data_IF_009484544475
#
_entry.id   IF_009484544475
#
_cell.length_a   1.000
_cell.length_b   1.000
_cell.length_c   1.000
_cell.angle_alpha   90.00
_cell.angle_beta   90.00
_cell.angle_gamma   90.00
#
_symmetry.space_group_name_H-M   'P 1'
#
loop_
_entity.id
_entity.type
_entity.pdbx_description
1 polymer ?
#
# COMPACT_ATOMS: atom_id res chain seq x y z
N UNK A 1 -5.29 -10.63 -18.02
CA UNK A 1 -5.88 -11.59 -17.34
C UNK A 1 -4.52 -12.66 -16.44
N UNK A 2 -5.40 -13.05 -15.36
CA UNK A 2 -4.04 -13.86 -14.51
C UNK A 2 -3.80 -15.01 -14.98
N UNK A 3 -2.83 -15.52 -14.33
CA UNK A 3 -2.86 -17.20 -14.58
C UNK A 3 -3.94 -18.41 -14.82
N UNK A 4 -4.72 -17.46 -13.61
CA UNK A 4 -5.84 -18.30 -12.79
C UNK A 4 -6.99 -18.40 -13.54
N UNK A 5 -7.04 -16.98 -15.09
CA UNK A 5 -7.55 -16.99 -16.03
C UNK A 5 -7.66 -17.87 -17.26
N UNK A 6 -6.10 -17.53 -17.70
CA UNK A 6 -5.44 -18.10 -18.95
C UNK A 6 -5.25 -19.99 -18.72
N UNK A 7 -4.72 -20.48 -17.55
CA UNK A 7 -3.94 -22.07 -17.31
C UNK A 7 -4.56 -21.84 -15.66
N UNK A 8 -5.66 -22.25 -14.87
CA UNK A 8 -6.14 -22.34 -13.75
C UNK A 8 -5.27 -24.10 -13.34
N UNK A 9 -4.73 -24.98 -14.19
CA UNK A 9 -4.18 -25.63 -13.72
C UNK A 9 -2.55 -25.87 -12.88
N UNK A 10 -2.33 -24.74 -13.91
CA UNK A 10 -0.93 -24.26 -13.52
C UNK A 10 -0.78 -22.83 -12.66
N UNK A 11 -1.56 -22.49 -12.50
CA UNK A 11 -2.23 -21.09 -11.30
C UNK A 11 -1.94 -22.34 -9.74
N UNK A 12 -3.01 -23.30 -9.51
CA UNK A 12 -2.83 -23.91 -8.85
C UNK A 12 -1.47 -24.48 -7.93
N UNK A 13 -0.96 -25.54 -9.46
CA UNK A 13 0.19 -25.95 -8.88
C UNK A 13 0.89 -25.37 -8.42
N UNK A 14 1.46 -23.93 -8.98
CA UNK A 14 2.30 -22.99 -9.03
C UNK A 14 2.62 -22.63 -7.85
N UNK A 15 1.07 -22.26 -7.38
CA UNK A 15 1.16 -21.37 -6.19
C UNK A 15 1.09 -22.06 -4.84
N UNK A 16 0.58 -23.42 -4.85
CA UNK A 16 0.89 -24.44 -3.78
C UNK A 16 2.74 -24.78 -3.90
N UNK A 17 3.21 -25.09 -4.88
CA UNK A 17 4.85 -24.92 -4.73
C UNK A 17 5.20 -24.16 -4.12
N UNK A 18 5.02 -22.41 -4.07
CA UNK A 18 5.15 -21.54 -3.58
C UNK A 18 4.91 -21.62 -2.18
N UNK A 19 3.65 -22.03 -1.47
CA UNK A 19 3.67 -22.47 -0.36
C UNK A 19 4.09 -23.45 0.28
N UNK A 20 4.74 -24.79 -0.19
CA UNK A 20 5.92 -25.40 0.39
C UNK A 20 7.11 -25.02 0.26
N UNK A 21 7.23 -24.16 -0.26
CA UNK A 21 8.68 -23.34 -0.22
C UNK A 21 8.68 -22.50 0.96
N UNK A 22 7.43 -21.92 0.86
CA UNK A 22 7.65 -20.55 2.16
C UNK A 22 7.52 -21.14 3.57
N UNK A 23 7.18 -22.68 3.35
CA UNK A 23 7.14 -22.72 4.84
C UNK A 23 8.21 -23.89 5.49
N UNK A 24 8.77 -24.12 4.20
CA UNK A 24 10.01 -25.12 4.42
C UNK A 24 11.52 -23.85 4.59
N UNK A 25 11.16 -22.32 4.14
CA UNK A 25 12.29 -21.81 4.31
C UNK A 25 12.38 -21.72 5.68
N UNK A 26 12.07 -20.88 6.90
CA UNK A 26 11.92 -20.98 8.29
C UNK A 26 13.05 -21.60 8.38
N UNK A 27 12.58 -23.10 8.14
CA UNK A 27 13.51 -24.61 8.47
C UNK A 27 14.73 -24.47 8.22
N UNK A 28 15.10 -23.84 6.56
CA UNK A 28 16.35 -23.98 6.33
C UNK A 28 17.31 -23.26 6.80
N UNK A 29 16.46 -21.94 6.63
CA UNK A 29 17.28 -20.95 7.84
C UNK A 29 17.63 -20.85 8.89
N UNK A 30 17.28 -21.99 10.09
CA UNK A 30 17.29 -22.40 11.35
C UNK A 30 18.36 -23.82 10.80
N UNK A 31 17.86 -24.73 9.88
CA UNK A 31 19.27 -25.58 9.64
C UNK A 31 18.77 -26.53 8.98
N UNK A 32 19.39 -26.85 7.58
CA UNK A 32 19.24 -27.56 6.65
C UNK A 32 18.52 -29.08 6.91
N UNK A 33 18.98 -29.59 7.82
CA UNK A 33 18.35 -30.47 8.59
C UNK A 33 16.94 -30.98 8.23
N UNK A 34 16.44 -29.61 8.84
CA UNK A 34 14.84 -29.53 9.17
C UNK A 34 13.96 -30.25 8.04
N UNK A 35 14.52 -29.56 6.77
CA UNK A 35 13.50 -29.88 5.67
C UNK A 35 13.95 -31.29 4.66
N UNK A 36 14.90 -32.15 5.78
CA UNK A 36 15.36 -33.64 5.12
C UNK A 36 14.76 -34.61 5.85
N UNK A 37 14.23 -35.35 5.04
CA UNK A 37 13.21 -36.88 5.98
C UNK A 37 14.44 -37.83 6.39
N UNK A 38 15.55 -38.20 5.78
CA UNK A 38 16.17 -39.30 5.85
C UNK A 38 16.75 -39.08 6.94
N UNK A 39 17.67 -40.56 7.55
CA UNK A 39 18.51 -40.48 8.92
C UNK A 39 19.45 -40.28 8.49
N UNK A 40 20.35 -40.51 7.25
CA UNK A 40 21.57 -40.46 7.20
C UNK A 40 21.78 -39.18 6.23
N UNK A 41 21.79 -37.73 7.35
CA UNK A 41 21.94 -36.80 6.75
C UNK A 41 23.40 -36.33 6.05
N UNK A 42 23.44 -36.23 5.04
CA UNK A 42 24.60 -35.92 3.69
C UNK A 42 24.41 -34.72 3.64
N UNK A 43 24.99 -33.28 4.17
CA UNK A 43 25.14 -32.43 3.29
C UNK A 43 25.71 -31.85 1.80
N UNK A 44 26.06 -32.66 1.37
CA UNK A 44 26.51 -32.92 0.05
C UNK A 44 25.49 -33.03 -1.44
N UNK A 45 25.11 -34.12 -0.76
CA UNK A 45 23.09 -34.68 -0.66
C UNK A 45 22.23 -33.61 -0.97
N UNK A 46 22.17 -32.83 0.33
CA UNK A 46 21.07 -31.78 0.52
C UNK A 46 21.48 -30.04 -0.92
N UNK A 47 23.19 -30.55 -0.83
CA UNK A 47 23.38 -28.93 -2.02
C UNK A 47 22.88 -29.37 -2.81
N UNK A 48 23.28 -30.77 -3.22
CA UNK A 48 23.35 -31.17 -4.85
C UNK A 48 21.45 -30.76 -4.98
N UNK A 49 20.80 -31.24 -4.35
CA UNK A 49 18.98 -31.23 -4.69
C UNK A 49 18.92 -32.70 -4.40
N UNK A 50 19.90 -33.81 -3.93
CA UNK A 50 19.45 -35.25 -3.99
C UNK A 50 18.99 -35.61 -3.06
N UNK A 51 18.12 -35.36 -2.28
CA UNK A 51 16.82 -35.91 -1.09
C UNK A 51 15.87 -35.53 -0.54
N UNK A 52 15.36 -36.75 0.12
CA UNK A 52 13.88 -36.24 0.12
C UNK A 52 13.35 -35.58 1.24
N UNK A 53 12.91 -34.49 0.54
CA UNK A 53 12.06 -33.37 1.40
C UNK A 53 10.94 -33.52 2.48
N UNK A 54 10.79 -33.02 3.16
CA UNK A 54 9.69 -33.30 4.21
C UNK A 54 8.85 -32.75 3.44
N UNK A 55 7.44 -33.35 4.25
CA UNK A 55 5.86 -33.44 3.68
C UNK A 55 5.47 -32.25 4.18
N UNK A 56 4.34 -31.39 3.67
CA UNK A 56 3.79 -30.35 4.50
C UNK A 56 3.46 -30.44 5.90
N UNK A 57 2.69 -31.65 6.46
CA UNK A 57 2.70 -31.91 7.36
C UNK A 57 3.22 -31.90 8.64
N UNK A 58 5.15 -32.84 8.04
CA UNK A 58 5.83 -32.82 8.64
C UNK A 58 6.39 -31.16 9.05
N UNK A 59 6.40 -30.52 7.88
CA UNK A 59 6.91 -29.05 7.75
C UNK A 59 6.35 -28.14 9.04
N UNK A 60 4.93 -28.50 9.18
CA UNK A 60 4.10 -28.25 9.77
C UNK A 60 4.48 -28.33 11.54
N UNK A 61 4.37 -29.78 11.79
CA UNK A 61 5.53 -30.12 12.64
C UNK A 61 6.48 -29.71 13.48
N UNK A 62 8.01 -29.66 12.49
CA UNK A 62 8.76 -29.02 12.76
C UNK A 62 8.76 -27.09 13.17
N UNK A 63 8.09 -26.79 12.27
CA UNK A 63 7.83 -25.84 12.53
C UNK A 63 7.06 -24.98 14.02
N UNK A 64 6.50 -25.99 14.67
CA UNK A 64 6.03 -25.99 16.18
C UNK A 64 6.92 -26.87 17.10
N UNK A 65 7.70 -27.52 16.82
CA UNK A 65 8.41 -28.13 17.55
C UNK A 65 10.11 -27.73 17.66
N UNK A 66 10.01 -27.78 16.45
CA UNK A 66 11.68 -26.63 16.18
C UNK A 66 11.93 -25.41 16.61
N UNK A 67 11.01 -24.15 15.87
CA UNK A 67 11.19 -23.33 15.76
C UNK A 67 10.30 -22.44 16.78
N UNK A 68 9.40 -23.43 17.81
CA UNK A 68 8.37 -22.49 18.64
C UNK A 68 7.42 -21.62 17.84
N UNK A 69 7.58 -21.57 17.23
CA UNK A 69 6.02 -20.92 16.14
C UNK A 69 5.16 -22.01 15.19
N UNK A 70 4.18 -22.42 15.75
CA UNK A 70 3.13 -22.95 15.57
C UNK A 70 2.63 -23.02 14.21
N UNK A 71 2.05 -23.17 13.08
CA UNK A 71 1.35 -22.42 11.97
C UNK A 71 0.14 -22.49 12.42
N UNK A 72 -0.72 -21.72 12.35
CA UNK A 72 -1.73 -21.11 12.91
C UNK A 72 -2.83 -22.13 12.04
N UNK A 73 -3.97 -22.43 12.88
CA UNK A 73 -5.17 -23.33 12.04
C UNK A 73 -5.81 -23.08 10.99
N UNK A 74 -6.16 -21.45 10.90
CA UNK A 74 -6.56 -21.33 9.63
C UNK A 74 -5.83 -21.47 8.33
N UNK A 75 -4.22 -21.03 8.96
CA UNK A 75 -3.39 -21.08 7.62
C UNK A 75 -3.00 -22.52 7.32
N UNK A 76 -3.11 -23.60 8.16
CA UNK A 76 -3.08 -24.82 7.85
C UNK A 76 -4.35 -25.58 6.85
N UNK A 77 -5.75 -25.23 7.28
CA UNK A 77 -6.40 -25.46 6.32
C UNK A 77 -6.63 -24.94 5.31
N UNK A 78 -6.16 -23.47 5.20
CA UNK A 78 -6.31 -22.49 3.63
C UNK A 78 -5.48 -23.58 2.76
N UNK A 79 -4.16 -23.96 3.33
CA UNK A 79 -3.12 -24.52 2.39
C UNK A 79 -3.18 -25.81 2.26
N UNK A 80 -4.35 -27.02 3.66
CA UNK A 80 -4.71 -28.09 3.04
C UNK A 80 -5.86 -28.08 2.07
N UNK A 81 -6.50 -27.70 1.94
CA UNK A 81 -7.35 -27.26 0.50
C UNK A 81 -6.67 -27.14 -0.64
N UNK A 82 -5.91 -26.30 -0.91
CA UNK A 82 -4.86 -25.89 -2.06
C UNK A 82 -4.08 -26.81 -2.40
N UNK A 83 -3.69 -27.87 -1.31
CA UNK A 83 -2.92 -28.97 -1.43
C UNK A 83 -4.14 -30.08 -2.27
N UNK A 84 -5.13 -30.35 -1.51
CA UNK A 84 -5.89 -31.47 -2.52
C UNK A 84 -6.32 -30.81 -3.63
N UNK A 85 -6.77 -29.40 -4.18
CA UNK A 85 -6.77 -28.85 -5.33
C UNK A 85 -5.53 -29.33 -6.32
N UNK A 86 -4.28 -29.17 -5.94
CA UNK A 86 -2.83 -29.38 -6.66
C UNK A 86 -2.99 -31.33 -6.89
N UNK A 87 -2.63 -31.75 -5.52
CA UNK A 87 -3.03 -33.48 -5.46
C UNK A 87 -4.32 -33.69 -6.94
N UNK A 88 -5.33 -33.09 -6.69
CA UNK A 88 -6.07 -33.48 -7.61
C UNK A 88 -5.75 -33.28 -9.51
N UNK A 89 -4.88 -32.33 -9.57
CA UNK A 89 -4.67 -31.74 -10.69
C UNK A 89 -3.22 -32.26 -11.64
N UNK A 90 -2.71 -32.69 -10.74
CA UNK A 90 -1.68 -33.62 -11.00
C UNK A 90 -1.92 -34.88 -11.09
N UNK A 91 -2.83 -35.44 -10.32
CA UNK A 91 -2.41 -37.01 -10.50
C UNK A 91 -4.06 -37.43 -11.21
N UNK A 92 -5.45 -36.63 -11.40
CA UNK A 92 -6.71 -36.90 -11.98
C UNK A 92 -7.05 -36.46 -13.55
N UNK A 93 -6.68 -36.27 -14.25
CA UNK A 93 -7.17 -35.90 -16.09
C UNK A 93 -8.96 -35.50 -15.26
N UNK A 94 -8.70 -33.90 -15.65
CA UNK A 94 -9.67 -32.56 -15.07
C UNK A 94 -10.19 -33.01 -16.89
N UNK A 95 -11.10 -33.26 -16.74
CA UNK A 95 -12.14 -32.78 -18.10
C UNK A 95 -12.27 -31.23 -17.49
N UNK A 96 -11.82 -29.98 -18.05
CA UNK A 96 -11.79 -28.41 -17.71
C UNK A 96 -13.50 -28.42 -16.84
N UNK A 97 -12.33 -27.75 -15.53
CA UNK A 97 -12.96 -26.97 -14.49
C UNK A 97 -14.45 -26.40 -15.37
N UNK A 98 -15.05 -26.12 -14.45
CA UNK A 98 -16.86 -25.51 -14.49
C UNK A 98 -16.42 -24.05 -14.20
N UNK A 99 -16.95 -23.63 -14.27
CA UNK A 99 -17.23 -21.82 -14.48
C UNK A 99 -17.12 -21.49 -12.46
N UNK A 100 -18.19 -22.82 -11.67
CA UNK A 100 -18.11 -22.88 -10.25
C UNK A 100 -16.89 -23.55 -9.78
N UNK A 101 -16.50 -24.35 -10.12
CA UNK A 101 -15.13 -24.95 -9.26
C UNK A 101 -14.07 -23.84 -9.56
N UNK A 102 -13.91 -23.25 -10.50
CA UNK A 102 -12.98 -22.33 -11.08
C UNK A 102 -13.62 -21.14 -9.89
N UNK A 103 -13.97 -20.39 -9.80
CA UNK A 103 -14.72 -19.46 -8.89
C UNK A 103 -14.02 -19.81 -7.47
N UNK A 104 -14.57 -21.12 -6.51
CA UNK A 104 -14.51 -21.68 -5.39
C UNK A 104 -12.56 -21.96 -5.40
N UNK A 105 -12.08 -22.39 -6.49
CA UNK A 105 -10.61 -22.27 -6.25
C UNK A 105 -9.92 -20.94 -6.14
N UNK A 106 -10.43 -20.46 -6.84
CA UNK A 106 -9.75 -18.45 -6.67
C UNK A 106 -9.90 -18.03 -5.69
N UNK A 107 -11.31 -18.21 -4.92
CA UNK A 107 -11.43 -18.22 -3.32
C UNK A 107 -10.74 -18.37 -2.42
N UNK A 108 -10.08 -19.77 -2.70
CA UNK A 108 -9.41 -20.95 -2.08
C UNK A 108 -7.80 -20.78 -1.73
N UNK A 109 -7.41 -20.29 -2.92
CA UNK A 109 -6.43 -19.46 -3.08
C UNK A 109 -5.79 -18.20 -2.68
N UNK A 110 -7.11 -16.93 -2.90
CA UNK A 110 -7.07 -16.46 -2.52
C UNK A 110 -6.89 -16.41 -0.80
N UNK A 111 -7.52 -17.18 -0.19
CA UNK A 111 -7.71 -16.89 1.50
C UNK A 111 -6.07 -17.84 1.45
N UNK A 112 -5.74 -18.86 1.09
CA UNK A 112 -4.42 -19.18 1.24
C UNK A 112 -3.18 -18.21 0.73
N UNK A 113 -3.18 -16.94 0.53
CA UNK A 113 -2.60 -16.29 -0.28
C UNK A 113 -2.71 -15.04 0.87
N UNK A 114 -3.64 -14.80 1.28
CA UNK A 114 -4.05 -13.61 2.61
C UNK A 114 -3.09 -14.87 3.95
N UNK A 115 -3.32 -16.36 4.13
CA UNK A 115 -2.36 -16.75 5.15
C UNK A 115 -1.10 -16.72 4.90
N UNK A 116 -0.56 -16.89 3.55
CA UNK A 116 1.01 -17.12 3.32
C UNK A 116 1.52 -15.33 3.30
N UNK A 117 0.71 -14.24 3.13
CA UNK A 117 1.09 -13.40 3.41
C UNK A 117 1.00 -12.88 4.68
N UNK A 118 0.48 -13.27 5.85
CA UNK A 118 0.44 -13.04 7.12
C UNK A 118 1.98 -13.78 7.79
N UNK A 119 1.76 -14.49 6.87
CA UNK A 119 2.95 -15.79 7.79
C UNK A 119 4.30 -14.94 7.47
N UNK A 120 5.06 -14.43 6.52
CA UNK A 120 5.99 -13.84 5.83
C UNK A 120 5.98 -12.61 6.46
N UNK A 121 4.95 -11.66 6.79
CA UNK A 121 4.85 -10.16 6.75
C UNK A 121 4.77 -10.61 8.41
N UNK A 122 4.09 -11.40 9.12
CA UNK A 122 3.65 -10.97 10.85
C UNK A 122 4.97 -11.93 11.50
N UNK A 123 4.81 -13.03 11.10
CA UNK A 123 5.32 -14.37 12.19
C UNK A 123 6.53 -14.88 11.63
N UNK A 124 7.37 -14.66 10.49
CA UNK A 124 8.81 -14.44 10.29
C UNK A 124 9.22 -12.97 9.46
N UNK A 125 8.28 -12.55 9.51
CA UNK A 125 9.41 -10.83 9.34
C UNK A 125 10.71 -10.67 9.61
N UNK A 126 10.86 -11.04 10.38
CA UNK A 126 13.06 -10.51 10.24
C UNK A 126 13.52 -11.37 9.35
N UNK A 127 12.88 -12.20 8.99
CA UNK A 127 13.68 -13.82 7.87
C UNK A 127 13.51 -13.40 6.52
N UNK A 128 12.07 -12.66 6.18
CA UNK A 128 11.75 -12.61 4.63
C UNK A 128 11.79 -10.79 5.01
N UNK A 129 12.39 -9.93 5.87
CA UNK A 129 13.11 -9.04 5.66
C UNK A 129 13.05 -8.36 4.49
N UNK A 130 14.44 -8.72 3.69
CA UNK A 130 14.80 -8.44 2.40
C UNK A 130 13.88 -8.54 1.27
N UNK A 131 12.94 -9.15 1.30
CA UNK A 131 11.74 -9.25 0.25
C UNK A 131 10.64 -8.59 0.72
N UNK A 132 10.71 -7.63 1.83
CA UNK A 132 9.14 -7.48 1.78
C UNK A 132 8.49 -6.42 0.70
N UNK A 133 9.54 -5.95 0.10
CA UNK A 133 9.21 -4.84 -1.00
C UNK A 133 8.63 -5.75 -2.42
N UNK A 134 8.95 -6.88 -2.61
CA UNK A 134 8.39 -7.53 -3.39
C UNK A 134 6.98 -8.36 -3.06
N UNK A 135 6.81 -8.57 -1.52
CA UNK A 135 5.59 -9.15 -1.29
C UNK A 135 4.55 -7.74 -0.89
N UNK A 136 4.97 -6.75 -0.87
CA UNK A 136 4.14 -5.52 -0.51
C UNK A 136 3.74 -5.36 -2.30
N UNK A 137 4.55 -5.41 -3.38
CA UNK A 137 4.12 -5.24 -4.67
C UNK A 137 3.14 -6.77 -5.43
N UNK A 138 3.45 -7.79 -4.35
CA UNK A 138 2.35 -9.59 -5.00
C UNK A 138 1.23 -8.77 -4.68
N UNK A 139 1.36 -8.48 -3.11
CA UNK A 139 -0.10 -7.76 -2.72
C UNK A 139 -1.00 -7.08 -3.24
N UNK A 140 -0.34 -5.86 -3.78
CA UNK A 140 -1.05 -4.54 -4.49
C UNK A 140 -1.63 -5.29 -6.20
N UNK A 141 -1.03 -6.15 -6.59
CA UNK A 141 -1.38 -7.13 -8.06
C UNK A 141 -2.41 -7.87 -7.33
N UNK A 142 -2.59 -8.57 -5.90
CA UNK A 142 -3.81 -9.53 -5.92
C UNK A 142 -5.03 -9.02 -5.53
N UNK A 143 -4.58 -8.03 -4.97
CA UNK A 143 -5.94 -7.24 -4.27
C UNK A 143 -7.29 -6.74 -5.75
N UNK A 144 -5.88 -6.41 -6.53
CA UNK A 144 -6.79 -6.08 -8.09
C UNK A 144 -7.72 -6.89 -8.52
N UNK A 145 -7.30 -8.42 -8.60
CA UNK A 145 -8.06 -9.39 -9.09
C UNK A 145 -9.16 -10.05 -7.94
N UNK A 146 -9.79 -8.89 -7.24
CA UNK A 146 -10.61 -9.03 -6.91
C UNK A 146 -11.95 -10.31 -5.53
N UNK A 147 -10.32 -11.32 -5.35
CA UNK A 147 -11.56 -12.31 -4.23
C UNK A 147 -10.68 -12.44 -2.65
N UNK A 148 -9.29 -11.96 -3.44
CA UNK A 148 -8.15 -11.26 -1.83
C UNK A 148 -8.43 -10.21 -1.43
N UNK A 149 -9.24 -9.93 -1.73
CA UNK A 149 -9.71 -8.61 -0.68
C UNK A 149 -10.49 -8.68 0.32
N UNK A 150 -11.70 -9.37 0.07
CA UNK A 150 -12.99 -10.08 0.72
C UNK A 150 -12.38 -10.67 1.88
N UNK A 151 -11.23 -11.84 1.42
CA UNK A 151 -10.66 -12.61 2.42
C UNK A 151 -10.08 -11.84 3.31
N UNK A 152 -9.12 -10.93 3.32
CA UNK A 152 -8.62 -9.78 4.01
C UNK A 152 -9.55 -9.16 4.87
N UNK A 153 -10.85 -8.63 4.42
CA UNK A 153 -11.72 -7.99 4.92
C UNK A 153 -12.25 -8.33 6.19
N UNK A 154 -12.63 -9.53 5.76
CA UNK A 154 -13.56 -10.29 6.97
C UNK A 154 -12.19 -10.97 7.91
N UNK A 155 -10.79 -10.90 7.60
CA UNK A 155 -9.99 -10.99 9.29
C UNK A 155 -9.54 -9.26 9.58
N UNK A 156 -9.96 -8.37 8.96
CA UNK A 156 -9.45 -7.16 9.71
C UNK A 156 -11.05 -6.73 10.11
N UNK A 157 -12.36 -6.99 9.74
CA UNK A 157 -13.55 -6.51 9.83
C UNK A 157 -13.32 -6.47 11.83
N UNK A 158 -12.98 -7.57 12.46
CA UNK A 158 -13.09 -6.98 14.11
C UNK A 158 -12.51 -5.97 14.41
N UNK A 159 -11.08 -5.54 14.27
CA UNK A 159 -10.46 -4.79 13.91
C UNK A 159 -10.74 -3.31 13.62
N UNK A 160 -11.38 -3.49 12.39
CA UNK A 160 -12.05 -2.23 12.10
C UNK A 160 -13.38 -2.22 12.93
N UNK A 161 -13.90 -2.96 13.13
CA UNK A 161 -15.27 -2.83 14.08
C UNK A 161 -14.83 -2.11 15.39
N UNK A 162 -13.61 -2.59 16.03
CA UNK A 162 -12.90 -1.70 16.89
C UNK A 162 -12.52 -0.56 17.25
N UNK A 163 -12.01 0.03 15.91
CA UNK A 163 -11.48 1.27 15.78
C UNK A 163 -12.99 2.24 15.22
N UNK A 164 -13.66 1.78 14.60
CA UNK A 164 -14.97 2.44 14.83
C UNK A 164 -15.55 2.79 15.97
N UNK A 165 -15.65 1.87 16.68
CA UNK A 165 -16.28 2.18 18.16
C UNK A 165 -15.14 3.17 18.55
N UNK A 166 -14.15 2.92 18.51
CA UNK A 166 -12.73 3.90 19.02
C UNK A 166 -13.28 5.50 18.59
N UNK A 167 -14.08 5.78 17.86
CA UNK A 167 -14.06 7.16 17.14
C UNK A 167 -13.67 6.98 15.51
N UNK A 168 -12.70 6.06 14.93
CA UNK A 168 -12.78 6.40 13.63
C UNK A 168 -13.30 6.14 12.59
N UNK A 169 -13.88 6.63 11.64
CA UNK A 169 -15.15 6.54 10.16
C UNK A 169 -14.59 5.99 9.14
N UNK A 170 -15.10 5.50 8.99
CA UNK A 170 -14.84 3.90 7.83
C UNK A 170 -15.92 4.16 6.85
N UNK A 171 -15.21 4.60 5.74
CA UNK A 171 -16.28 3.84 4.19
C UNK A 171 -15.80 3.11 3.03
N UNK A 172 -16.55 2.71 2.24
CA UNK A 172 -16.38 2.25 1.48
C UNK A 172 -15.38 2.47 0.53
N UNK A 173 -14.17 1.15 -0.10
CA UNK A 173 -12.93 2.19 -0.61
C UNK A 173 -13.29 2.07 -2.22
N UNK A 174 -13.10 2.87 -3.16
CA UNK A 174 -13.11 3.34 -4.55
C UNK A 174 -12.83 1.85 -5.30
N UNK A 175 -11.59 1.59 -4.44
CA UNK A 175 -10.90 0.49 -5.66
C UNK A 175 -11.33 -0.90 -5.11
N UNK A 176 -11.19 -1.58 -4.04
CA UNK A 176 -11.85 -2.80 -3.72
C UNK A 176 -13.18 -2.71 -3.52
N UNK A 177 -13.91 -2.13 -3.07
CA UNK A 177 -15.57 -2.00 -2.28
C UNK A 177 -15.65 -2.15 -1.51
N UNK A 178 -14.60 -3.05 -0.24
CA UNK A 178 -14.80 -3.30 1.26
C UNK A 178 -14.83 -1.84 2.01
N UNK A 179 -16.04 -2.40 3.29
CA UNK A 179 -15.98 -0.76 3.94
C UNK A 179 -15.02 -0.74 5.41
N UNK A 180 -13.56 -0.47 4.28
CA UNK A 180 -11.92 -0.68 5.21
C UNK A 180 -11.60 0.49 4.69
N UNK A 181 -12.05 1.58 4.51
CA UNK A 181 -11.22 3.12 3.83
C UNK A 181 -11.71 3.81 5.12
N UNK A 182 -10.24 3.56 5.83
CA UNK A 182 -10.41 4.96 6.86
C UNK A 182 -10.10 6.14 6.38
N UNK A 183 -10.98 7.10 6.79
CA UNK A 183 -11.12 8.49 6.69
C UNK A 183 -10.88 9.38 7.71
N UNK A 184 -9.80 10.29 7.89
CA UNK A 184 -9.66 11.37 8.26
C UNK A 184 -9.66 12.80 7.87
N UNK A 185 -9.67 13.17 8.95
CA UNK A 185 -10.23 15.14 8.53
C UNK A 185 -8.32 15.56 9.05
N UNK A 186 -7.91 15.94 7.71
CA UNK A 186 -6.36 16.93 8.18
C UNK A 186 -6.61 18.16 8.87
N UNK A 187 -7.62 18.60 8.18
CA UNK A 187 -7.79 20.36 8.40
C UNK A 187 -9.25 20.56 7.83
N UNK A 188 -10.19 21.82 8.04
CA UNK A 188 -11.72 21.68 7.05
C UNK A 188 -11.87 21.01 6.00
N UNK A 189 -12.89 20.57 5.95
CA UNK A 189 -12.80 19.91 4.26
C UNK A 189 -11.72 18.84 3.27
N UNK A 190 -10.58 18.79 3.78
CA UNK A 190 -9.78 18.30 3.78
C UNK A 190 -9.48 16.93 4.29
N UNK A 191 -9.45 16.13 3.41
CA UNK A 191 -9.76 14.07 3.81
C UNK A 191 -9.09 13.60 3.22
N UNK A 192 -8.29 12.92 4.10
CA UNK A 192 -7.31 11.58 3.39
C UNK A 192 -7.99 10.36 4.08
N UNK A 193 -7.76 9.43 2.64
CA UNK A 193 -8.34 8.03 2.80
C UNK A 193 -7.39 7.26 2.62
N UNK A 194 -7.36 6.27 3.54
CA UNK A 194 -6.70 5.29 3.97
C UNK A 194 -7.10 3.61 3.43
N UNK A 195 -7.13 2.60 2.77
CA UNK A 195 -7.69 1.62 2.66
C UNK A 195 -6.75 0.36 3.55
N UNK A 196 -7.49 -0.11 4.31
CA UNK A 196 -6.69 -1.14 5.68
C UNK A 196 -6.51 -2.57 4.62
N UNK A 197 -7.24 -3.01 4.02
CA UNK A 197 -7.38 -3.90 2.67
C UNK A 197 -6.52 -4.03 1.58
N UNK A 198 -6.25 -2.86 0.97
CA UNK A 198 -6.13 -2.78 -0.39
C UNK A 198 -4.92 -1.62 -0.69
N UNK A 199 -4.41 -0.60 0.86
CA UNK A 199 -4.03 0.11 0.99
C UNK A 199 -3.65 1.12 -0.45
N UNK A 200 -5.12 1.44 -0.73
CA UNK A 200 -5.38 2.47 -1.41
C UNK A 200 -5.60 3.83 -0.55
N UNK A 201 -4.83 4.94 -1.27
CA UNK A 201 -4.71 5.88 -0.38
C UNK A 201 -4.78 6.87 -1.12
N UNK A 202 -5.92 7.80 -0.64
CA UNK A 202 -5.86 9.38 -1.20
C UNK A 202 -6.29 10.52 -0.70
N UNK A 203 -5.72 12.12 -1.19
CA UNK A 203 -6.71 13.06 -0.44
C UNK A 203 -7.72 13.52 -0.99
N UNK A 204 -8.19 14.70 -0.67
CA UNK A 204 -9.57 15.37 -1.16
C UNK A 204 -9.86 16.24 -0.53
N UNK A 205 -10.02 17.24 -1.44
CA UNK A 205 -10.80 18.74 -0.94
C UNK A 205 -12.35 18.72 -0.82
N UNK A 206 -13.06 18.61 -0.28
CA UNK A 206 -14.53 19.29 -0.54
C UNK A 206 -14.63 20.46 -0.90
N UNK A 207 -15.25 21.38 -2.06
CA UNK A 207 -15.63 21.96 -2.31
C UNK A 207 -17.04 22.40 -2.77
N UNK A 208 -17.78 23.76 -3.06
CA UNK A 208 -18.60 24.15 -3.65
C UNK A 208 -18.24 24.11 -5.20
N UNK A 209 -19.08 23.76 -6.11
CA UNK A 209 -18.65 24.44 -7.33
C UNK A 209 -18.71 25.70 -7.95
N UNK A 210 -17.56 26.37 -8.30
CA UNK A 210 -17.50 27.78 -8.80
C UNK A 210 -18.86 28.12 -9.55
N UNK A 211 -18.68 27.28 -10.11
CA UNK A 211 -19.65 27.91 -11.36
C UNK A 211 -21.36 27.37 -11.31
N UNK A 212 -21.91 26.49 -11.12
CA UNK A 212 -23.18 25.99 -10.42
C UNK A 212 -23.56 26.27 -9.23
N UNK A 213 -22.45 26.25 -8.16
CA UNK A 213 -22.94 26.14 -6.45
C UNK A 213 -23.02 24.84 -6.12
N UNK A 214 -23.30 23.33 -7.02
CA UNK A 214 -23.14 22.34 -6.05
C UNK A 214 -22.47 21.62 -5.05
N UNK A 215 -23.08 21.84 -3.53
CA UNK A 215 -22.06 21.51 -2.64
C UNK A 215 -21.24 19.54 -3.02
N UNK A 216 -20.52 19.38 -2.21
CA UNK A 216 -19.95 17.83 -1.89
C UNK A 216 -19.34 17.71 -3.15
N UNK A 217 -19.30 18.95 -3.73
CA UNK A 217 -17.99 18.41 -5.08
C UNK A 217 -16.09 18.20 -4.02
N UNK A 218 -15.65 17.46 -5.19
CA UNK A 218 -14.32 17.25 -4.99
C UNK A 218 -12.98 17.89 -6.04
N UNK A 219 -11.99 18.17 -5.06
CA UNK A 219 -10.75 18.47 -6.21
C UNK A 219 -10.08 17.16 -5.51
N UNK A 220 -9.29 16.62 -6.44
CA UNK A 220 -8.28 15.44 -6.29
C UNK A 220 -6.67 16.28 -6.94
N UNK A 221 -5.76 15.61 -5.99
CA UNK A 221 -4.55 15.88 -6.32
C UNK A 221 -4.45 15.49 -7.80
N UNK A 222 -3.07 17.00 -8.29
CA UNK A 222 -2.84 16.24 -9.83
C UNK A 222 -3.64 16.16 -10.62
N UNK A 223 -4.90 16.07 -10.84
CA UNK A 223 -6.24 15.65 -11.46
C UNK A 223 -7.13 17.42 -11.52
N UNK A 224 -7.19 17.89 -10.48
CA UNK A 224 -7.53 19.15 -10.58
C UNK A 224 -9.28 18.97 -9.70
N UNK A 225 -10.21 19.42 -10.23
CA UNK A 225 -11.71 19.37 -10.35
C UNK A 225 -12.43 19.23 -11.78
N UNK A 226 -13.44 18.67 -11.21
CA UNK A 226 -14.32 18.49 -12.60
C UNK A 226 -15.77 18.54 -12.01
N UNK A 227 -16.81 19.10 -11.73
CA UNK A 227 -18.08 19.35 -11.06
C UNK A 227 -18.87 18.29 -12.04
N UNK A 228 -19.57 16.99 -11.52
CA UNK A 228 -20.24 16.23 -11.68
C UNK A 228 -21.34 16.55 -12.38
N UNK A 229 -22.12 17.66 -11.96
CA UNK A 229 -23.45 18.58 -12.94
C UNK A 229 -23.17 19.46 -13.54
N UNK A 230 -22.38 20.15 -13.88
CA UNK A 230 -22.40 21.16 -14.90
C UNK A 230 -21.08 21.14 -15.87
N UNK A 231 -19.82 19.98 -15.59
CA UNK A 231 -18.94 19.75 -16.51
C UNK A 231 -18.10 20.68 -16.36
N UNK A 232 -18.32 21.57 -15.36
CA UNK A 232 -16.98 22.88 -15.00
C UNK A 232 -15.87 22.29 -14.46
N UNK A 233 -14.28 22.39 -15.33
CA UNK A 233 -13.15 21.53 -14.91
C UNK A 233 -12.47 23.38 -14.66
N UNK A 234 -11.61 22.88 -13.63
CA UNK A 234 -10.37 23.38 -12.84
C UNK A 234 -8.91 22.76 -12.98
N UNK A 235 -7.94 22.67 -13.70
CA UNK A 235 -7.24 21.67 -13.92
C UNK A 235 -5.68 22.52 -13.72
N UNK A 236 -5.46 23.62 -14.42
CA UNK A 236 -4.38 24.59 -14.23
C UNK A 236 -4.21 24.33 -12.83
N UNK A 237 -2.67 24.08 -12.96
CA UNK A 237 -2.50 24.55 -11.15
C UNK A 237 -2.53 25.51 -10.80
N UNK A 238 -2.48 27.33 -11.55
CA UNK A 238 -2.56 28.24 -11.02
C UNK A 238 -3.88 28.33 -10.57
N UNK A 239 -5.03 27.72 -11.82
CA UNK A 239 -6.60 27.80 -11.14
C UNK A 239 -7.05 26.93 -10.22
N UNK A 240 -6.48 26.16 -10.35
CA UNK A 240 -6.42 25.39 -8.57
C UNK A 240 -6.06 25.53 -7.58
N UNK A 241 -4.85 26.31 -7.71
CA UNK A 241 -4.03 27.47 -6.70
C UNK A 241 -5.11 28.08 -5.90
N UNK A 242 -5.43 29.64 -7.46
CA UNK A 242 -6.60 30.03 -7.58
C UNK A 242 -7.70 29.83 -6.64
N UNK A 243 -8.21 28.97 -7.11
CA UNK A 243 -9.58 28.09 -6.30
C UNK A 243 -9.48 27.70 -5.20
N UNK A 244 -8.39 27.43 -4.50
CA UNK A 244 -8.34 26.64 -2.99
C UNK A 244 -7.67 27.86 -1.82
N UNK A 245 -6.45 28.94 -2.25
CA UNK A 245 -6.08 29.62 -1.72
C UNK A 245 -7.29 30.65 -0.78
N UNK A 246 -6.78 30.41 0.70
CA UNK A 246 -8.25 31.26 1.33
C UNK A 246 -7.10 32.74 1.89
N UNK A 247 -6.09 32.65 1.19
CA UNK A 247 -5.39 34.07 1.42
C UNK A 247 -6.23 35.75 1.16
N UNK A 248 -6.36 36.59 1.65
CA UNK A 248 -7.42 37.20 1.84
C UNK A 248 -6.71 38.68 1.57
N UNK A 249 -5.34 39.05 1.29
CA UNK A 249 -4.63 39.88 1.16
C UNK A 249 -3.84 39.71 -0.03
N UNK A 250 -3.56 38.78 -0.93
CA UNK A 250 -3.12 38.48 -1.95
C UNK A 250 -3.51 39.89 -3.21
N UNK A 251 -2.48 40.47 -3.91
CA UNK A 251 -2.75 41.80 -4.27
C UNK A 251 -3.00 42.89 -3.86
N UNK A 252 -2.76 42.59 -2.48
CA UNK A 252 -3.17 44.58 -1.39
C UNK A 252 -1.48 44.46 -1.47
N UNK A 253 -1.78 45.95 -0.43
CA UNK A 253 -0.33 46.37 -0.12
C UNK A 253 0.35 45.70 1.00
N UNK A 254 -0.28 44.78 1.69
CA UNK A 254 0.72 43.92 2.47
C UNK A 254 0.34 42.77 2.18
N UNK A 255 0.92 42.29 0.85
CA UNK A 255 0.91 41.15 -0.14
C UNK A 255 2.04 40.95 0.15
N UNK A 256 3.28 41.57 0.17
CA UNK A 256 4.43 41.53 0.34
C UNK A 256 5.14 41.04 1.92
N UNK A 257 3.94 40.93 2.94
CA UNK A 257 4.13 40.47 3.90
C UNK A 257 3.32 38.94 4.08
N UNK A 258 3.21 38.16 3.35
CA UNK A 258 2.76 36.84 3.00
C UNK A 258 3.77 35.82 2.84
N UNK A 259 3.69 34.68 3.34
CA UNK A 259 4.29 33.54 3.46
C UNK A 259 4.11 33.08 2.72
N UNK A 260 3.21 32.88 1.44
CA UNK A 260 2.86 32.56 0.05
C UNK A 260 2.71 33.21 -1.13
N UNK A 261 2.91 32.90 -2.14
CA UNK A 261 2.91 31.25 -2.44
C UNK A 261 4.61 30.80 -1.65
N UNK A 262 4.74 29.62 -1.36
CA UNK A 262 5.37 28.76 -0.90
C UNK A 262 5.76 27.34 -1.74
N UNK A 263 7.26 26.93 -1.77
CA UNK A 263 7.51 25.87 -1.93
C UNK A 263 6.92 25.40 -1.26
N UNK A 264 6.33 23.87 -2.08
CA UNK A 264 6.70 22.17 -0.98
C UNK A 264 7.39 21.35 -1.59
N UNK A 265 7.71 20.92 -0.58
CA UNK A 265 9.58 19.58 0.00
C UNK A 265 8.49 18.18 -0.71
N UNK A 266 7.74 18.06 -0.16
CA UNK A 266 6.63 16.98 -0.11
C UNK A 266 6.77 16.26 -1.63
N UNK A 267 6.34 17.40 -2.74
CA UNK A 267 6.19 17.05 -3.76
C UNK A 267 6.68 18.10 -4.49
N UNK A 268 8.32 18.67 -4.07
CA UNK A 268 9.13 19.71 -4.91
C UNK A 268 8.31 20.56 -5.59
N UNK A 269 7.47 21.02 -5.47
CA UNK A 269 6.36 21.79 -6.40
C UNK A 269 6.92 23.17 -5.87
N UNK A 270 7.21 24.43 -6.83
CA UNK A 270 7.61 25.11 -7.04
C UNK A 270 6.29 26.70 -6.81
N UNK A 271 6.45 27.22 -5.78
CA UNK A 271 5.45 28.11 -5.34
C UNK A 271 3.53 27.55 -4.84
N UNK A 272 3.54 26.13 -4.79
CA UNK A 272 2.58 25.63 -5.32
C UNK A 272 1.94 25.47 -3.71
N UNK A 273 2.10 26.54 -2.57
CA UNK A 273 1.68 26.41 -1.15
C UNK A 273 0.67 27.22 -1.21
N UNK A 274 -0.62 27.37 -0.71
CA UNK A 274 -1.23 28.80 -0.12
C UNK A 274 -1.66 28.29 1.22
N UNK A 275 -2.44 29.83 1.37
CA UNK A 275 -3.17 29.70 3.05
C UNK A 275 -4.29 28.59 3.16
N UNK A 276 -4.61 28.18 4.33
CA UNK A 276 -5.86 27.30 4.02
C UNK A 276 -6.03 26.68 5.50
N UNK A 277 -7.48 27.37 5.72
CA UNK A 277 -7.67 27.45 7.18
C UNK A 277 -6.81 27.67 8.22
N UNK A 278 -6.34 27.13 8.92
CA UNK A 278 -5.59 27.59 9.80
C UNK A 278 -3.75 27.36 9.69
N UNK A 279 -3.51 27.11 8.63
CA UNK A 279 -2.21 26.64 8.13
C UNK A 279 -2.17 26.74 6.48
N UNK A 280 -1.20 25.32 5.53
CA UNK A 280 -0.71 26.03 4.84
C UNK A 280 -1.17 24.06 3.96
N UNK A 281 -1.56 24.75 2.54
CA UNK A 281 -1.52 23.45 2.28
C UNK A 281 -1.10 23.93 0.27
N UNK A 282 -0.33 22.36 0.36
CA UNK A 282 -0.23 22.38 -1.42
C UNK A 282 -0.90 21.83 -1.80
N UNK A 283 -1.47 22.82 -2.87
CA UNK A 283 -2.28 22.98 -3.96
C UNK A 283 -2.18 21.26 -5.25
N UNK A 284 -0.83 21.26 -5.25
CA UNK A 284 -0.60 19.94 -6.30
C UNK A 284 -0.74 18.83 -5.26
N UNK A 285 -0.12 18.42 -4.06
CA UNK A 285 -0.26 17.01 -3.68
C UNK A 285 -0.88 16.98 -2.40
N UNK A 286 -1.92 18.41 -2.09
CA UNK A 286 -2.80 18.02 -0.74
C UNK A 286 -1.59 17.78 0.23
N UNK A 287 -0.31 18.12 0.99
CA UNK A 287 -0.04 17.91 1.63
C UNK A 287 0.17 19.39 2.76
N UNK A 288 -0.40 19.12 4.00
CA UNK A 288 -1.01 20.21 4.92
C UNK A 288 0.11 20.20 5.96
N UNK A 289 0.53 21.41 6.64
CA UNK A 289 1.54 21.82 7.27
C UNK A 289 1.01 23.36 8.50
N UNK A 290 1.41 23.07 9.54
CA UNK A 290 0.99 23.92 10.39
C UNK A 290 2.25 25.53 10.47
N UNK A 291 3.24 25.19 9.89
CA UNK A 291 4.13 26.60 9.33
C UNK A 291 4.54 26.14 7.99
N UNK A 292 5.23 27.54 7.57
CA UNK A 292 6.03 27.78 6.14
C UNK A 292 7.48 27.72 7.29
N UNK A 293 8.41 27.94 6.44
CA UNK A 293 9.82 28.37 6.66
C UNK A 293 10.27 29.41 5.62
N UNK A 294 11.71 30.02 5.66
CA UNK A 294 12.01 30.32 4.71
C UNK A 294 13.73 29.87 4.50
N UNK A 295 14.08 29.63 3.19
CA UNK A 295 15.45 29.03 2.41
C UNK A 295 16.24 30.46 2.92
N UNK A 296 17.03 30.16 4.02
CA UNK A 296 18.23 31.29 4.49
C UNK A 296 19.27 31.82 3.06
N UNK A 297 19.47 31.13 1.86
CA UNK A 297 19.92 31.65 1.06
C UNK A 297 19.18 32.48 -0.46
N UNK A 298 17.81 31.77 -1.02
CA UNK A 298 17.35 33.00 -1.93
C UNK A 298 16.32 33.44 -1.40
N UNK A 299 16.08 33.14 -0.11
CA UNK A 299 14.52 33.68 1.28
C UNK A 299 12.90 33.52 0.39
N UNK A 300 13.19 32.51 -0.49
CA UNK A 300 11.98 32.01 -0.80
C UNK A 300 11.10 31.32 0.17
N UNK A 301 9.50 30.80 0.95
CA UNK A 301 9.10 30.51 1.40
C UNK A 301 9.04 28.76 1.15
N UNK A 302 9.27 28.03 2.25
CA UNK A 302 8.67 26.62 1.88
C UNK A 302 8.74 25.92 3.19
N UNK A 303 8.18 24.58 2.73
CA UNK A 303 7.64 23.65 3.92
C UNK A 303 8.11 23.26 5.03
N UNK A 304 9.83 22.60 4.54
CA UNK A 304 10.81 21.60 5.16
C UNK A 304 11.21 22.19 6.10
N UNK A 305 12.23 21.55 6.97
CA UNK A 305 13.45 22.66 7.93
C UNK A 305 14.41 23.37 7.34
N UNK A 306 14.41 24.54 7.52
CA UNK A 306 14.98 25.44 6.91
C UNK A 306 16.69 25.65 7.85
N UNK A 307 17.16 24.64 8.23
CA UNK A 307 18.27 23.55 8.76
C UNK A 307 19.32 23.80 7.98
N UNK A 308 20.28 24.99 7.68
CA UNK A 308 21.59 24.82 6.96
C UNK A 308 21.23 24.74 5.06
N UNK A 309 20.15 25.73 5.16
CA UNK A 309 19.33 26.01 3.88
C UNK A 309 20.37 27.50 3.35
N UNK A 310 20.78 27.86 3.91
CA UNK A 310 22.58 28.92 3.44
C UNK A 310 23.37 28.27 2.86
N UNK A 311 23.34 27.05 3.41
CA UNK A 311 24.85 26.09 2.71
C UNK A 311 24.12 25.23 1.67
N UNK A 312 23.42 24.65 1.62
CA UNK A 312 23.16 23.37 1.14
C UNK A 312 21.78 24.09 -0.02
N UNK A 313 21.32 25.29 0.26
CA UNK A 313 19.82 25.60 -0.41
C UNK A 313 18.74 24.83 -0.27
N UNK A 314 17.35 25.34 -1.15
CA UNK A 314 16.78 24.59 -0.68
C UNK A 314 16.30 23.46 -2.09
N UNK A 315 15.06 23.26 -2.60
CA UNK A 315 14.58 22.37 -3.42
C UNK A 315 14.63 22.95 -4.97
N UNK A 316 14.82 24.26 -4.61
CA UNK A 316 14.65 25.40 -6.10
C UNK A 316 15.86 26.55 -5.35
N UNK A 317 16.99 25.85 -5.43
CA UNK A 317 18.34 26.38 -4.78
C UNK A 317 19.41 25.83 -4.66
N UNK A 318 20.62 26.26 -5.02
CA UNK A 318 21.92 25.12 -5.40
C UNK A 318 22.61 26.04 -3.61
N UNK A 319 22.11 26.74 -3.17
CA UNK A 319 22.75 27.48 -1.94
C UNK A 319 24.20 27.58 -2.26
N UNK A 320 24.54 28.05 -0.82
CA UNK A 320 26.34 28.61 -1.06
C UNK A 320 27.31 27.89 -1.47
N UNK A 321 26.84 26.52 -1.73
CA UNK A 321 27.84 25.30 -1.73
C UNK A 321 27.65 25.30 -3.30
N UNK A 322 26.86 25.09 -3.62
CA UNK A 322 26.57 25.13 -5.05
C UNK A 322 26.68 26.08 -5.72
N UNK A 323 26.60 27.31 -5.31
CA UNK A 323 26.78 28.69 -6.25
C UNK A 323 28.40 28.78 -6.19
N UNK A 324 29.40 28.18 -5.54
CA UNK A 324 30.47 28.12 -5.66
C UNK A 324 31.74 27.00 -5.76
N UNK A 325 30.94 25.77 -6.29
CA UNK A 325 31.33 24.85 -6.31
C UNK A 325 31.93 24.60 -7.82
N UNK A 326 31.22 25.68 -8.73
CA UNK A 326 31.75 25.90 -10.12
C UNK A 326 32.99 27.20 -10.40
N UNK A 327 33.18 28.17 -9.18
CA UNK A 327 34.54 28.79 -9.26
C UNK A 327 35.81 28.47 -9.06
#
# INVERSE_FOLDING_TARGET
MSQLDSDPKHSVINFYTAVEIFLKAPLVHEHWTLVVVDRDLNRQNYEAGDFLSVSFEDACTRLAAALNKPLKKSAKEAFDKVRKHRNRMVHFYHSGLDGKQRDEIKLEQAQAWFELNRFVTDTWREQFKPFASEFRRMERSLIANNHYAQAKYEDLKPKIEGMTKGGNTFESCPRCGTRACQVEEEAPRLTSRHCMVCFHSEKRIQIDCPECGDPDQYVIPYDGFVCDKCDCKVSGESEVFDLLDQNTVRGTKDDLDSDTPANCDECQGYHTVCEYEDGYLCTNCFSYFDSVGQCQWCNDPMTDDTEDTYISGCEHCDGYAGHHADD
#
